data_IF_889276872594
#
_entry.id   IF_889276872594
#
_cell.length_a   1.000
_cell.length_b   1.000
_cell.length_c   1.000
_cell.angle_alpha   90.00
_cell.angle_beta   90.00
_cell.angle_gamma   90.00
#
_symmetry.space_group_name_H-M   'P 1'
#
loop_
_entity.id
_entity.type
_entity.pdbx_description
1 polymer ?
#
# COMPACT_ATOMS: atom_id res chain seq x y z
N UNK A 1 -0.03 -16.02 -13.86
CA UNK A 1 0.56 -14.92 -14.08
C UNK A 1 1.88 -14.97 -13.68
N UNK A 2 3.14 -14.16 -14.50
CA UNK A 2 3.93 -14.25 -14.11
C UNK A 2 4.18 -12.63 -13.26
N UNK A 3 5.19 -12.57 -12.13
CA UNK A 3 4.31 -10.50 -11.24
C UNK A 3 5.31 -9.82 -12.36
N UNK A 4 6.17 -10.33 -13.53
CA UNK A 4 6.60 -9.03 -14.44
C UNK A 4 5.62 -9.22 -15.49
N UNK A 5 5.64 -10.09 -15.96
CA UNK A 5 4.46 -10.04 -17.01
C UNK A 5 3.18 -9.30 -16.87
N UNK A 6 2.68 -9.62 -15.67
CA UNK A 6 1.66 -8.44 -15.43
C UNK A 6 1.79 -7.03 -15.05
N UNK A 7 3.76 -5.95 -14.67
CA UNK A 7 3.59 -4.98 -14.63
C UNK A 7 4.44 -4.37 -15.99
N UNK A 8 4.66 -5.02 -16.85
CA UNK A 8 4.74 -5.09 -18.37
C UNK A 8 3.83 -4.34 -18.87
N UNK A 9 3.11 -5.51 -18.74
CA UNK A 9 1.43 -5.28 -19.55
C UNK A 9 0.79 -4.14 -18.82
N UNK A 10 0.94 -3.72 -17.16
CA UNK A 10 0.33 -2.20 -17.19
C UNK A 10 0.94 -1.48 -17.51
N UNK A 11 2.45 -1.08 -17.98
CA UNK A 11 3.30 -0.37 -18.67
C UNK A 11 3.02 0.02 -20.04
N UNK A 12 2.39 -1.17 -20.66
CA UNK A 12 2.23 -1.20 -22.01
C UNK A 12 1.12 -0.20 -22.42
N UNK A 13 0.19 -0.57 -21.38
CA UNK A 13 -1.27 0.29 -21.18
C UNK A 13 -1.24 1.81 -20.57
N UNK A 14 -0.73 1.83 -19.82
CA UNK A 14 -0.47 3.21 -19.34
C UNK A 14 0.26 3.71 -20.28
N UNK A 15 1.20 3.36 -21.24
CA UNK A 15 1.91 4.23 -22.80
C UNK A 15 0.62 4.37 -23.92
N UNK A 16 -0.24 3.10 -23.98
CA UNK A 16 -0.99 3.59 -24.99
C UNK A 16 -2.12 4.25 -25.07
N UNK A 17 -2.18 4.39 -23.41
CA UNK A 17 -3.85 5.26 -22.85
C UNK A 17 -2.69 6.61 -23.00
N UNK A 18 -1.62 6.95 -22.93
CA UNK A 18 -0.80 8.38 -23.12
C UNK A 18 -0.71 8.41 -24.42
N UNK A 19 -0.41 7.92 -24.87
CA UNK A 19 -0.19 8.00 -26.56
C UNK A 19 -1.55 8.35 -27.21
N UNK A 20 -2.94 8.36 -26.98
CA UNK A 20 -4.14 8.50 -27.36
C UNK A 20 -4.46 10.01 -26.61
N UNK A 21 -4.02 10.46 -25.67
CA UNK A 21 -4.50 11.46 -24.83
C UNK A 21 -3.37 12.11 -24.72
N UNK A 22 -2.37 12.16 -24.94
CA UNK A 22 -1.19 13.37 -24.28
C UNK A 22 -1.24 15.02 -25.45
N UNK A 23 -1.63 14.33 -26.25
CA UNK A 23 -2.25 16.07 -26.97
C UNK A 23 -3.11 16.83 -26.60
N UNK A 24 -4.38 16.21 -25.78
CA UNK A 24 -5.77 17.09 -25.89
C UNK A 24 -5.48 17.13 -24.09
N UNK A 25 -4.47 16.04 -23.18
CA UNK A 25 -5.02 16.78 -22.20
C UNK A 25 -3.92 18.00 -21.77
N UNK A 26 -5.02 18.75 -21.09
CA UNK A 26 -4.45 20.06 -20.40
C UNK A 26 -3.38 20.17 -19.00
N UNK A 27 -3.17 20.91 -18.40
CA UNK A 27 -2.58 20.41 -16.83
C UNK A 27 -3.71 21.35 -16.00
N UNK A 28 -4.85 21.77 -16.23
CA UNK A 28 -5.91 22.17 -15.73
C UNK A 28 -6.69 20.38 -15.28
N UNK A 29 -6.85 20.07 -16.25
CA UNK A 29 -7.34 18.09 -16.56
C UNK A 29 -6.19 17.64 -15.30
N UNK A 30 -5.17 18.01 -15.47
CA UNK A 30 -4.46 16.79 -14.17
C UNK A 30 -4.70 17.36 -13.03
N UNK A 31 -4.99 18.56 -12.39
CA UNK A 31 -4.94 19.49 -11.44
C UNK A 31 -5.70 18.44 -10.26
N UNK A 32 -6.94 18.01 -10.51
CA UNK A 32 -7.71 17.36 -10.20
C UNK A 32 -7.64 15.89 -9.59
N UNK A 33 -6.70 15.26 -11.01
CA UNK A 33 -6.00 14.02 -11.02
C UNK A 33 -4.74 13.88 -9.66
N UNK A 34 -3.96 15.27 -9.72
CA UNK A 34 -3.23 15.49 -8.69
C UNK A 34 -3.60 15.76 -7.22
N UNK A 35 -4.56 16.34 -7.13
CA UNK A 35 -5.13 16.77 -5.82
C UNK A 35 -6.25 15.13 -5.23
N UNK A 36 -6.38 14.40 -6.06
CA UNK A 36 -7.01 13.22 -5.73
C UNK A 36 -5.90 12.12 -5.35
N UNK A 37 -5.16 12.48 -5.86
CA UNK A 37 -4.13 10.86 -5.50
C UNK A 37 -3.52 11.91 -4.31
N UNK A 38 -3.32 13.15 -3.55
CA UNK A 38 -2.60 13.78 -2.82
C UNK A 38 -3.79 13.17 -1.68
N UNK A 39 -4.81 13.62 -1.47
CA UNK A 39 -6.12 13.31 -0.90
C UNK A 39 -6.12 11.97 -0.36
N UNK A 40 -5.92 10.57 -1.40
CA UNK A 40 -5.75 9.38 -1.01
C UNK A 40 -4.89 9.04 0.01
N UNK A 41 -3.46 9.46 -0.61
CA UNK A 41 -2.22 8.77 0.11
C UNK A 41 -2.33 9.55 1.43
N UNK A 42 -2.82 10.78 1.48
CA UNK A 42 -3.31 11.39 3.07
C UNK A 42 -4.30 10.09 3.59
N UNK A 43 -5.38 9.58 3.18
CA UNK A 43 -6.15 8.63 3.76
C UNK A 43 -5.53 7.59 4.09
N UNK A 44 -5.19 6.88 3.15
CA UNK A 44 -4.50 6.06 3.56
C UNK A 44 -3.32 5.87 4.54
N UNK A 45 -2.23 6.56 4.54
CA UNK A 45 -1.61 7.29 5.62
C UNK A 45 -2.23 7.47 7.07
N UNK A 46 -3.34 7.97 6.93
CA UNK A 46 -4.21 7.73 7.92
C UNK A 46 -4.36 6.68 8.70
N UNK A 47 -4.90 5.62 7.99
CA UNK A 47 -5.61 4.47 8.11
C UNK A 47 -4.93 3.48 8.73
N UNK A 48 -3.50 3.17 7.70
CA UNK A 48 -2.38 2.58 7.95
C UNK A 48 -1.57 2.74 9.31
N UNK A 49 -1.57 4.74 9.33
CA UNK A 49 -0.44 4.77 10.50
C UNK A 49 -1.29 4.33 11.50
N UNK A 50 -2.50 4.40 11.87
CA UNK A 50 -3.37 3.87 12.78
C UNK A 50 -3.15 2.54 13.23
N UNK A 51 -3.50 1.65 12.06
CA UNK A 51 -2.85 -0.55 12.15
C UNK A 51 -1.83 -0.65 12.97
N UNK A 52 -0.51 0.37 11.79
CA UNK A 52 0.48 0.05 12.51
C UNK A 52 0.85 0.50 13.69
N UNK A 53 0.54 1.79 14.54
CA UNK A 53 1.11 2.03 15.46
C UNK A 53 0.71 0.63 16.57
N UNK A 54 -0.84 0.14 16.50
CA UNK A 54 -1.42 -0.88 17.03
C UNK A 54 -0.66 -2.15 16.94
N UNK A 55 -0.90 -2.45 15.79
CA UNK A 55 -0.07 -4.26 15.48
C UNK A 55 1.34 -4.19 15.60
N UNK A 56 2.00 -2.99 15.36
CA UNK A 56 3.67 -3.21 15.14
C UNK A 56 4.04 -3.59 16.87
N UNK A 57 3.86 -2.82 17.71
CA UNK A 57 3.99 -3.42 19.35
C UNK A 57 3.44 -4.63 19.94
N UNK A 58 2.33 -4.87 19.33
CA UNK A 58 2.07 -6.28 19.77
C UNK A 58 2.36 -7.93 19.03
N UNK A 59 2.65 -7.49 17.88
CA UNK A 59 3.65 -8.17 16.87
C UNK A 59 5.01 -8.81 17.53
N UNK A 60 5.69 -7.63 17.77
CA UNK A 60 6.78 -7.23 18.97
C UNK A 60 7.03 -8.12 19.98
N UNK A 61 5.77 -7.50 20.90
CA UNK A 61 5.71 -8.17 22.39
C UNK A 61 5.27 -10.31 21.65
N UNK A 62 4.46 -10.42 21.07
CA UNK A 62 4.44 -11.85 20.72
C UNK A 62 5.36 -12.58 20.23
N UNK A 63 6.20 -12.14 19.70
CA UNK A 63 7.48 -12.65 18.72
C UNK A 63 8.85 -12.41 20.11
N UNK A 64 8.78 -11.27 21.05
CA UNK A 64 9.45 -12.22 22.60
C UNK A 64 9.28 -12.85 23.17
N UNK A 65 7.69 -13.09 23.40
CA UNK A 65 7.19 -14.66 24.11
C UNK A 65 7.56 -15.59 23.33
N UNK A 66 7.43 -15.52 21.99
CA UNK A 66 7.93 -16.80 21.15
C UNK A 66 9.06 -17.11 21.28
N UNK A 67 10.25 -16.43 21.38
CA UNK A 67 11.38 -16.73 21.52
C UNK A 67 12.41 -17.20 22.98
N UNK A 68 11.16 -16.57 23.90
CA UNK A 68 11.31 -16.75 25.27
C UNK A 68 10.77 -18.85 25.46
N UNK A 69 10.08 -18.60 24.75
CA UNK A 69 9.36 -20.08 25.08
C UNK A 69 10.35 -21.47 24.20
N UNK A 70 10.60 -20.78 22.23
CA UNK A 70 11.32 -21.62 22.19
C UNK A 70 13.06 -22.03 23.07
N UNK A 71 13.40 -20.86 24.01
CA UNK A 71 14.62 -21.35 24.81
C UNK A 71 13.79 -22.11 25.81
N UNK A 72 13.26 -22.19 26.51
CA UNK A 72 12.64 -22.64 27.79
C UNK A 72 12.69 -24.22 27.54
N UNK A 73 11.82 -24.62 25.89
CA UNK A 73 11.56 -25.69 25.75
C UNK A 73 13.02 -26.80 25.18
N UNK A 74 12.97 -27.91 25.59
CA UNK A 74 14.41 -29.30 25.51
C UNK A 74 14.09 -29.66 23.85
N UNK A 75 14.94 -29.77 22.72
CA UNK A 75 14.65 -30.16 21.66
C UNK A 75 13.45 -31.51 20.88
N UNK A 76 12.81 -31.92 22.00
CA UNK A 76 11.76 -32.66 21.29
C UNK A 76 10.35 -32.48 21.67
N UNK A 77 9.89 -31.55 21.29
CA UNK A 77 8.43 -32.15 20.73
C UNK A 77 7.81 -31.43 19.74
N UNK A 78 8.51 -31.15 18.73
CA UNK A 78 8.26 -30.71 17.92
C UNK A 78 6.93 -30.62 16.81
N UNK A 79 5.49 -30.82 17.16
CA UNK A 79 4.63 -30.19 16.65
C UNK A 79 3.33 -29.02 17.22
N UNK A 80 3.95 -28.17 18.39
CA UNK A 80 3.01 -26.84 18.67
C UNK A 80 3.87 -25.80 18.59
N UNK A 81 5.46 -26.07 18.47
CA UNK A 81 6.16 -24.56 18.18
C UNK A 81 6.44 -24.20 16.73
N UNK A 82 6.19 -25.05 15.99
CA UNK A 82 6.10 -24.86 14.63
C UNK A 82 4.79 -24.45 14.20
N UNK A 83 4.04 -25.13 14.47
CA UNK A 83 2.63 -24.38 14.51
C UNK A 83 2.76 -22.75 15.01
N UNK A 84 3.16 -22.52 15.89
CA UNK A 84 2.86 -21.25 16.92
C UNK A 84 3.92 -19.83 15.80
N UNK A 85 4.92 -20.64 15.12
CA UNK A 85 6.18 -19.89 14.30
C UNK A 85 5.70 -19.64 13.08
N UNK A 86 4.29 -20.78 12.73
CA UNK A 86 3.80 -20.25 11.11
C UNK A 86 2.78 -19.62 11.28
N UNK A 87 1.56 -19.23 12.49
CA UNK A 87 0.67 -18.49 12.62
C UNK A 87 1.37 -17.12 13.10
N UNK A 88 2.19 -16.85 13.46
CA UNK A 88 3.30 -15.83 13.93
C UNK A 88 3.88 -15.11 12.57
N UNK A 89 4.66 -15.86 11.78
CA UNK A 89 4.85 -15.15 10.14
C UNK A 89 3.90 -14.93 8.76
N UNK A 90 2.33 -15.98 9.56
CA UNK A 90 1.33 -15.51 8.60
C UNK A 90 0.58 -13.73 9.35
N UNK A 91 0.97 -13.64 10.40
CA UNK A 91 0.38 -12.00 11.26
C UNK A 91 1.58 -11.00 10.47
N UNK A 92 2.59 -11.15 10.71
CA UNK A 92 3.84 -10.42 10.02
C UNK A 92 3.72 -10.11 8.73
N UNK A 93 3.72 -11.35 7.77
CA UNK A 93 3.48 -10.98 6.54
C UNK A 93 2.17 -10.35 6.56
N UNK A 94 1.07 -10.16 6.48
CA UNK A 94 0.12 -9.35 6.65
C UNK A 94 0.36 -7.88 6.78
N UNK A 95 1.07 -7.93 8.25
CA UNK A 95 1.67 -6.58 8.45
C UNK A 95 2.47 -6.16 7.04
N UNK A 96 3.64 -6.92 7.26
CA UNK A 96 4.39 -6.41 5.82
C UNK A 96 3.29 -6.31 4.57
N UNK A 97 2.71 -6.55 4.49
CA UNK A 97 1.94 -6.22 3.31
C UNK A 97 1.21 -4.88 3.32
N UNK A 98 0.73 -4.22 4.37
CA UNK A 98 0.04 -2.96 4.77
C UNK A 98 1.09 -1.75 4.84
N UNK A 99 2.32 -2.42 5.26
CA UNK A 99 3.04 -1.25 5.25
C UNK A 99 4.46 -1.28 3.84
N UNK A 100 3.29 -2.25 2.91
CA UNK A 100 3.72 -2.33 1.80
C UNK A 100 2.94 -0.52 1.21
N UNK A 101 1.41 -1.46 1.34
CA UNK A 101 0.67 0.09 1.14
C UNK A 101 0.96 1.47 0.88
N UNK A 102 1.22 1.61 2.98
CA UNK A 102 2.14 2.61 2.84
C UNK A 102 3.20 2.91 2.09
N UNK A 103 4.30 2.39 2.00
CA UNK A 103 5.28 2.72 0.92
C UNK A 103 5.12 3.25 -0.20
N UNK A 104 4.22 2.28 -0.92
CA UNK A 104 3.63 2.50 -2.18
C UNK A 104 3.12 4.56 -2.33
N UNK A 105 1.92 4.41 -1.04
CA UNK A 105 0.96 5.67 -0.94
C UNK A 105 2.43 6.89 -0.93
N UNK A 106 3.46 6.87 0.14
CA UNK A 106 4.60 7.47 0.40
C UNK A 106 5.11 7.79 -1.35
N UNK A 107 5.66 6.80 -1.94
CA UNK A 107 6.21 7.54 -3.05
C UNK A 107 5.22 7.99 -3.85
N UNK A 108 4.00 7.86 -3.99
CA UNK A 108 3.70 8.40 -5.05
C UNK A 108 3.45 9.62 -4.54
N UNK A 109 3.01 10.34 -2.94
CA UNK A 109 3.00 11.74 -2.31
C UNK A 109 4.52 12.69 -2.73
N UNK A 110 5.45 11.32 -2.80
CA UNK A 110 6.97 11.81 -3.00
C UNK A 110 6.82 12.78 -4.23
N UNK A 111 6.77 11.68 -5.31
CA UNK A 111 6.57 11.85 -6.84
C UNK A 111 5.63 13.35 -7.37
N UNK A 112 4.71 13.35 -6.57
CA UNK A 112 4.10 14.34 -6.78
C UNK A 112 4.68 15.82 -5.93
N UNK A 113 5.41 15.67 -4.79
CA UNK A 113 6.28 16.48 -4.41
C UNK A 113 7.15 17.01 -5.51
N UNK A 114 7.62 16.20 -6.17
CA UNK A 114 9.02 16.39 -6.76
C UNK A 114 8.29 16.84 -8.48
N UNK A 115 7.11 16.62 -8.74
CA UNK A 115 6.39 16.96 -9.80
C UNK A 115 6.22 18.52 -9.37
N UNK A 116 5.31 18.85 -8.60
CA UNK A 116 5.13 20.32 -7.97
C UNK A 116 6.54 20.89 -8.09
N UNK A 117 7.80 20.56 -7.42
CA UNK A 117 9.16 21.48 -7.34
C UNK A 117 9.41 21.47 -8.87
N UNK A 118 9.14 20.26 -9.73
CA UNK A 118 9.81 20.13 -11.05
C UNK A 118 9.45 21.66 -11.37
N UNK A 119 8.24 21.88 -12.04
CA UNK A 119 6.92 22.86 -12.51
C UNK A 119 7.37 23.56 -11.81
N UNK A 120 7.53 24.14 -10.87
CA UNK A 120 7.78 25.63 -10.20
C UNK A 120 9.18 25.97 -10.77
N UNK A 121 10.24 25.36 -10.72
CA UNK A 121 11.87 25.45 -11.40
C UNK A 121 11.97 25.58 -12.89
N UNK A 122 11.55 24.61 -13.42
CA UNK A 122 11.38 24.67 -14.84
C UNK A 122 10.55 26.33 -15.09
N UNK A 123 9.45 26.38 -15.06
CA UNK A 123 8.83 27.53 -15.27
C UNK A 123 9.27 28.80 -15.17
N UNK A 124 10.24 29.12 -14.39
CA UNK A 124 10.58 30.09 -13.79
C UNK A 124 12.14 30.58 -13.92
N UNK A 125 12.64 28.85 -15.25
CA UNK A 125 13.94 29.26 -15.64
C UNK A 125 14.33 28.93 -17.01
N UNK A 126 15.40 29.57 -17.57
CA UNK A 126 16.14 29.62 -19.06
C UNK A 126 15.91 28.48 -19.27
N UNK A 127 15.90 27.10 -18.39
CA UNK A 127 15.51 26.09 -19.01
C UNK A 127 14.91 25.30 -19.56
N UNK A 128 13.12 25.68 -19.49
CA UNK A 128 12.37 25.56 -20.18
C UNK A 128 12.42 25.97 -21.53
N UNK A 129 13.73 26.82 -22.34
CA UNK A 129 13.89 26.80 -23.97
C UNK A 129 14.76 25.24 -24.54
N UNK A 130 15.37 24.64 -23.48
CA UNK A 130 16.28 23.81 -23.81
C UNK A 130 15.50 22.25 -24.36
N UNK A 131 14.64 21.96 -23.74
CA UNK A 131 13.58 21.25 -24.01
C UNK A 131 12.49 20.78 -24.75
N UNK A 132 12.41 20.36 -25.28
CA UNK A 132 11.08 19.97 -26.49
C UNK A 132 9.82 20.23 -25.81
N UNK A 133 8.74 20.80 -25.32
CA UNK A 133 7.51 20.83 -24.49
C UNK A 133 6.36 19.43 -24.82
N UNK A 134 6.67 19.21 -26.04
CA UNK A 134 5.42 18.02 -26.31
C UNK A 134 6.39 16.59 -25.54
N UNK A 135 7.73 16.56 -25.54
CA UNK A 135 8.12 15.21 -25.07
C UNK A 135 8.28 15.35 -23.31
N UNK A 136 8.41 16.67 -22.78
CA UNK A 136 7.78 16.79 -21.43
C UNK A 136 6.64 16.10 -20.72
N UNK A 137 5.61 17.09 -21.47
CA UNK A 137 4.13 16.67 -21.65
C UNK A 137 4.06 15.26 -21.79
N UNK A 138 4.60 14.32 -22.91
CA UNK A 138 3.94 13.17 -22.96
C UNK A 138 5.11 12.13 -21.35
N UNK A 139 6.18 12.52 -20.63
CA UNK A 139 6.69 11.86 -19.85
C UNK A 139 6.09 12.37 -18.60
N UNK A 140 5.27 13.64 -18.24
CA UNK A 140 4.64 13.57 -17.13
C UNK A 140 3.61 13.17 -16.69
N UNK A 141 2.62 13.63 -18.23
CA UNK A 141 1.40 12.46 -18.21
C UNK A 141 1.51 11.02 -18.04
N UNK A 142 2.58 10.29 -18.71
CA UNK A 142 3.09 9.43 -18.28
C UNK A 142 3.21 8.64 -17.07
N UNK A 143 3.99 9.60 -15.98
CA UNK A 143 4.10 9.37 -14.59
C UNK A 143 3.20 10.05 -14.07
N UNK A 144 2.62 10.36 -14.28
CA UNK A 144 1.21 10.90 -13.70
C UNK A 144 -0.26 9.78 -13.48
N UNK A 145 0.00 9.19 -14.90
CA UNK A 145 -1.11 8.13 -14.96
C UNK A 145 -0.56 6.44 -14.42
N UNK A 146 0.78 6.11 -14.60
CA UNK A 146 0.97 5.29 -13.49
C UNK A 146 1.17 5.40 -12.15
N UNK A 147 1.12 6.74 -11.82
CA UNK A 147 0.87 6.92 -10.30
C UNK A 147 -0.63 6.38 -9.75
N UNK A 148 -1.34 6.74 -10.52
CA UNK A 148 -2.78 5.84 -10.43
C UNK A 148 -3.09 5.08 -10.23
N UNK A 149 -2.36 3.76 -11.07
CA UNK A 149 -2.03 2.46 -11.17
C UNK A 149 -1.60 1.89 -10.02
N UNK A 150 -0.39 2.80 -9.21
CA UNK A 150 -0.09 2.59 -7.96
C UNK A 150 -1.00 3.20 -6.94
N UNK A 151 -1.08 4.15 -6.74
CA UNK A 151 -2.16 4.79 -5.59
C UNK A 151 -3.64 3.11 -5.87
N UNK A 152 -4.36 3.05 -7.02
CA UNK A 152 -5.02 1.58 -7.01
C UNK A 152 -4.86 0.95 -6.18
N UNK A 153 -3.57 0.29 -6.47
CA UNK A 153 -2.85 -0.44 -5.84
C UNK A 153 -2.57 -1.21 -4.49
N UNK A 154 -2.40 0.53 -3.57
CA UNK A 154 -2.47 0.71 -2.41
C UNK A 154 -3.93 0.66 -1.78
N UNK A 155 -4.99 1.43 -2.63
CA UNK A 155 -5.89 1.37 -2.32
C UNK A 155 -6.77 0.37 -1.95
N UNK A 156 -6.50 -0.96 -3.00
CA UNK A 156 -7.16 -2.50 -2.95
C UNK A 156 -6.46 -2.92 -1.79
N UNK A 157 -5.37 -3.29 -1.73
CA UNK A 157 -5.02 -3.66 -0.44
C UNK A 157 -5.57 -3.35 1.03
N UNK A 158 -5.41 -1.96 1.46
CA UNK A 158 -6.37 -1.29 1.94
C UNK A 158 -7.92 -1.71 2.62
N UNK A 159 -8.36 -1.90 1.13
CA UNK A 159 -9.82 -1.99 1.37
C UNK A 159 -10.13 -3.57 1.98
N UNK A 160 -9.26 -4.26 1.14
CA UNK A 160 -8.89 -6.17 1.25
C UNK A 160 -8.80 -6.05 3.24
N UNK A 161 -8.12 -5.44 3.33
CA UNK A 161 -7.63 -5.86 4.43
C UNK A 161 -8.83 -5.27 5.80
N UNK A 162 -9.48 -3.82 5.49
CA UNK A 162 -10.60 -3.75 6.88
C UNK A 162 -11.66 -4.29 6.35
N UNK A 163 -11.85 -4.84 4.97
CA UNK A 163 -12.95 -5.90 5.18
C UNK A 163 -12.97 -7.28 5.31
N UNK A 164 -11.48 -8.01 5.84
CA UNK A 164 -11.22 -8.96 5.69
C UNK A 164 -11.26 -9.09 7.71
N UNK A 165 -10.16 -7.96 8.40
CA UNK A 165 -10.67 -7.69 9.52
C UNK A 165 -12.08 -7.03 9.89
N UNK A 166 -13.01 -6.87 9.72
CA UNK A 166 -14.35 -6.56 9.63
C UNK A 166 -14.73 -8.03 10.01
N UNK A 167 -14.91 -9.17 8.85
CA UNK A 167 -15.53 -10.38 8.85
C UNK A 167 -14.63 -11.10 10.47
N UNK A 168 -13.53 -10.90 10.93
CA UNK A 168 -12.72 -11.59 11.38
C UNK A 168 -13.39 -11.48 12.62
N UNK A 169 -13.52 -9.94 13.14
CA UNK A 169 -14.08 -9.39 14.19
C UNK A 169 -15.55 -9.91 14.87
N UNK A 170 -16.73 -10.29 13.38
CA UNK A 170 -17.54 -10.89 13.57
C UNK A 170 -17.90 -12.28 13.68
N UNK A 171 -16.61 -13.31 13.09
CA UNK A 171 -16.96 -13.95 13.78
C UNK A 171 -16.04 -14.36 15.20
N UNK A 172 -15.00 -13.92 15.62
CA UNK A 172 -14.67 -13.72 17.42
C UNK A 172 -16.17 -13.30 18.40
N UNK A 173 -16.90 -12.74 18.36
CA UNK A 173 -17.53 -12.13 18.70
C UNK A 173 -19.00 -13.01 18.96
N UNK A 174 -19.28 -13.77 17.19
CA UNK A 174 -19.90 -14.81 17.92
C UNK A 174 -19.81 -16.44 18.71
N UNK A 175 -18.41 -16.19 18.00
CA UNK A 175 -17.52 -17.77 19.31
C UNK A 175 -17.70 -17.41 20.74
N UNK A 176 -17.03 -15.91 20.64
CA UNK A 176 -17.49 -15.84 22.29
C UNK A 176 -18.90 -15.67 22.56
N UNK A 177 -19.70 -15.18 22.14
CA UNK A 177 -21.47 -15.56 22.50
C UNK A 177 -21.78 -16.99 22.22
N UNK A 178 -20.81 -17.88 21.94
CA UNK A 178 -21.18 -19.29 22.14
C UNK A 178 -20.75 -19.98 23.50
N UNK A 179 -19.01 -19.11 23.72
CA UNK A 179 -19.02 -19.90 24.77
C UNK A 179 -19.52 -19.32 25.82
N UNK A 180 -19.98 -18.09 25.64
CA UNK A 180 -20.46 -17.22 27.02
C UNK A 180 -21.45 -18.53 27.38
N UNK A 181 -22.46 -19.12 25.94
CA UNK A 181 -23.67 -19.75 26.14
C UNK A 181 -23.52 -21.03 26.82
N UNK A 182 -22.59 -22.01 26.26
CA UNK A 182 -22.30 -23.00 26.63
C UNK A 182 -21.80 -22.98 28.43
N UNK A 183 -21.08 -22.05 28.98
CA UNK A 183 -20.99 -21.41 30.42
C UNK A 183 -22.20 -21.42 31.35
N UNK A 184 -23.06 -21.13 30.70
CA UNK A 184 -24.57 -21.25 31.18
C UNK A 184 -25.35 -22.18 31.43
N UNK A 185 -25.10 -23.00 31.12
CA UNK A 185 -25.45 -24.76 30.41
C UNK A 185 -25.02 -25.51 31.63
#
# INVERSE_FOLDING_TARGET
MNKKAFTIILAVINAVIVFLTFEKVSYENQKDLITLLQNTSLMIFTVLGLWIAYAYPKTKSEGNTLKELIRQEVPDKNLNIKSLISEFEDKYKELSLLLLALTLSAIVLGALLIGVFLKSTFLNSELAHFASMPIIKFISTYILYGLVFVQSSAIYLVVIKNVNYTIELKNDLVALKEAFKAKRK
#
